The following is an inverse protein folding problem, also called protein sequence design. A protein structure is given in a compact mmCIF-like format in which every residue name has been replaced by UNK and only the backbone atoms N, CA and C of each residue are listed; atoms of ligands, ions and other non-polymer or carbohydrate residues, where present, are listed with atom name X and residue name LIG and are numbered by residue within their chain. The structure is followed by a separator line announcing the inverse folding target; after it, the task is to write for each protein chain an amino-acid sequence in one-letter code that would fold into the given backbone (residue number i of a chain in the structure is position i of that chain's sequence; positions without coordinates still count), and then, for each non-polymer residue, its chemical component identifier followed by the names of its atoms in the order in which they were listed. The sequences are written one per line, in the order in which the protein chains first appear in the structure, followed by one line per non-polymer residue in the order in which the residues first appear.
data_IF_040980269019
#
_entry.id   IF_040980269019
#
_cell.length_a   1.000
_cell.length_b   1.000
_cell.length_c   1.000
_cell.angle_alpha   90.00
_cell.angle_beta   90.00
_cell.angle_gamma   90.00
#
_symmetry.space_group_name_H-M   'P 1'
#
loop_
_entity.id
_entity.type
_entity.pdbx_description
1 polymer ?
#
# COMPACT_ATOMS: atom_id res chain seq x y z
N UNK A 1 -3.36 34.16 13.98
CA UNK A 1 -3.51 32.28 13.82
C UNK A 1 -3.19 32.29 12.45
N UNK A 2 -2.60 31.45 11.82
CA UNK A 2 -2.42 31.67 10.60
C UNK A 2 -3.00 30.25 10.10
N UNK A 3 -4.09 30.41 9.28
CA UNK A 3 -4.73 29.11 8.82
C UNK A 3 -3.81 28.59 7.77
N UNK A 4 -3.18 26.94 8.16
CA UNK A 4 -3.01 26.76 6.63
C UNK A 4 -3.04 26.22 5.62
N UNK A 5 -2.61 27.03 4.47
CA UNK A 5 -3.70 26.49 3.12
C UNK A 5 -3.43 25.38 2.83
N UNK A 6 -4.78 24.35 2.78
CA UNK A 6 -5.00 23.32 2.26
C UNK A 6 -4.33 22.89 1.50
N UNK A 7 -3.67 23.36 0.33
CA UNK A 7 -3.31 23.01 -0.89
C UNK A 7 -1.94 22.44 -0.71
N UNK A 8 -1.02 22.93 0.31
CA UNK A 8 0.39 23.07 0.49
C UNK A 8 0.72 21.33 1.08
N UNK A 9 1.63 21.10 0.37
CA UNK A 9 2.17 19.95 0.16
C UNK A 9 2.55 19.60 1.80
N UNK A 10 2.96 20.34 3.22
CA UNK A 10 2.91 20.75 3.97
C UNK A 10 1.81 20.09 5.11
N UNK A 11 0.24 20.52 4.12
CA UNK A 11 -1.09 20.72 5.01
C UNK A 11 -1.34 19.03 4.80
N UNK A 12 -0.78 18.42 3.61
CA UNK A 12 -1.29 17.19 3.03
C UNK A 12 -0.22 16.19 4.08
N UNK A 13 0.96 16.48 4.30
CA UNK A 13 1.54 15.24 5.32
C UNK A 13 1.50 14.94 6.61
N UNK A 14 1.06 16.66 7.00
CA UNK A 14 0.61 16.15 8.38
C UNK A 14 -0.77 15.64 8.61
N UNK A 15 -1.79 15.85 7.89
CA UNK A 15 -3.18 15.02 7.70
C UNK A 15 -2.55 13.24 7.17
N UNK A 16 -1.71 13.33 6.25
CA UNK A 16 -1.38 11.85 6.56
C UNK A 16 -0.37 11.28 7.65
N UNK A 17 -0.01 11.66 8.02
CA UNK A 17 0.77 11.37 9.14
C UNK A 17 -0.23 10.97 10.50
N UNK A 18 -1.23 11.38 10.31
CA UNK A 18 -2.33 11.14 11.86
C UNK A 18 -3.11 10.16 10.96
N UNK A 19 -3.24 9.44 9.36
CA UNK A 19 -3.78 8.25 8.74
C UNK A 19 -2.75 7.01 8.95
N UNK A 20 -3.46 5.69 8.95
CA UNK A 20 -2.85 4.29 8.97
C UNK A 20 -2.19 4.50 7.54
N UNK A 21 -0.65 4.27 7.69
CA UNK A 21 0.66 4.12 6.75
C UNK A 21 -0.57 3.35 5.53
N UNK A 22 -1.02 2.24 5.87
CA UNK A 22 -1.23 0.98 4.76
C UNK A 22 -2.80 2.07 3.69
N UNK A 23 -3.69 2.70 4.51
CA UNK A 23 -4.18 3.51 3.75
C UNK A 23 -3.78 4.73 3.07
N UNK A 24 -2.94 5.73 3.43
CA UNK A 24 -2.31 6.38 2.68
C UNK A 24 -1.30 5.56 1.13
N UNK A 25 -0.95 4.47 1.51
CA UNK A 25 -0.29 3.75 0.33
C UNK A 25 -1.18 3.50 -0.58
N UNK A 26 -2.28 2.91 -0.55
CA UNK A 26 -3.23 2.53 -0.93
C UNK A 26 -3.41 3.98 -1.91
N UNK A 27 -3.60 5.18 -1.58
CA UNK A 27 -4.49 6.21 -1.97
C UNK A 27 -2.97 6.64 -2.83
N UNK A 28 -1.46 6.73 -2.73
CA UNK A 28 -0.63 7.09 -3.41
C UNK A 28 -0.78 5.98 -4.79
N UNK A 29 -0.83 4.65 -4.51
CA UNK A 29 -0.78 4.01 -6.00
C UNK A 29 -2.14 4.08 -6.46
N UNK A 30 -3.17 4.71 -5.86
CA UNK A 30 -4.30 5.12 -6.98
C UNK A 30 -3.87 6.25 -7.69
N UNK A 31 -3.34 7.37 -7.19
CA UNK A 31 -2.84 7.95 -7.77
C UNK A 31 -1.52 8.05 -8.72
N UNK A 32 -0.85 7.17 -8.45
CA UNK A 32 0.21 6.53 -9.91
C UNK A 32 -0.50 5.67 -10.49
N UNK A 33 -1.35 5.27 -10.52
CA UNK A 33 -2.27 4.16 -11.62
C UNK A 33 -2.68 5.60 -12.85
N UNK A 34 -2.71 6.70 -12.41
CA UNK A 34 -3.60 7.46 -13.42
C UNK A 34 -2.47 8.23 -14.07
N UNK A 35 -1.27 7.95 -13.88
CA UNK A 35 0.29 8.21 -14.61
C UNK A 35 0.65 7.07 -15.52
N UNK A 36 0.55 5.73 -14.67
CA UNK A 36 1.01 4.50 -15.23
C UNK A 36 -0.07 3.05 -15.28
N UNK A 37 -1.01 3.85 -16.37
CA UNK A 37 -1.99 3.16 -16.10
C UNK A 37 -1.70 1.56 -16.83
N UNK A 38 -0.88 1.19 -17.89
CA UNK A 38 -0.16 0.11 -18.21
C UNK A 38 0.38 -1.15 -17.13
N UNK A 39 0.76 -0.32 -16.12
CA UNK A 39 1.40 -0.69 -14.88
C UNK A 39 0.66 -2.16 -14.01
N UNK A 40 1.58 -3.29 -14.24
CA UNK A 40 0.45 -4.63 -13.69
C UNK A 40 0.74 -5.12 -12.19
N UNK A 41 2.10 -4.51 -11.78
CA UNK A 41 3.05 -5.14 -10.85
C UNK A 41 3.38 -4.02 -10.08
N UNK A 42 3.63 -4.20 -8.59
CA UNK A 42 3.76 -3.25 -8.13
C UNK A 42 4.91 -4.11 -6.76
N UNK A 43 6.25 -3.53 -6.49
CA UNK A 43 7.41 -4.51 -5.86
C UNK A 43 7.22 -3.18 -4.52
N UNK A 44 6.86 -4.22 -3.33
CA UNK A 44 6.86 -3.63 -1.85
C UNK A 44 7.86 -3.97 -0.69
N UNK A 45 8.37 -3.59 0.16
CA UNK A 45 8.77 -3.85 1.56
C UNK A 45 7.75 -4.80 1.94
N UNK A 46 8.29 -5.74 2.59
CA UNK A 46 7.75 -6.52 3.85
C UNK A 46 6.86 -5.93 4.60
N UNK A 47 7.21 -4.69 4.95
CA UNK A 47 5.71 -3.78 6.12
C UNK A 47 4.26 -3.35 5.52
N UNK A 48 4.34 -3.93 4.13
CA UNK A 48 3.45 -3.88 3.58
C UNK A 48 2.39 -5.21 3.11
N UNK A 49 3.27 -6.19 3.38
CA UNK A 49 2.88 -7.53 2.71
C UNK A 49 1.92 -8.33 3.99
N UNK A 50 1.12 -8.17 4.31
CA UNK A 50 -0.15 -8.44 5.14
C UNK A 50 -1.42 -8.87 4.28
N UNK A 51 -1.58 -9.94 4.47
CA UNK A 51 -2.85 -10.32 3.80
C UNK A 51 -4.17 -9.41 3.09
N UNK A 52 -4.85 -8.93 4.27
CA UNK A 52 -5.62 -7.65 3.99
C UNK A 52 -5.07 -6.70 2.84
N UNK A 53 -3.91 -6.15 2.93
CA UNK A 53 -2.90 -5.68 1.93
C UNK A 53 -3.07 -5.83 0.52
N UNK A 54 -2.60 -7.29 0.51
CA UNK A 54 -2.45 -8.03 -0.93
C UNK A 54 -3.77 -7.87 -1.35
N UNK A 55 -4.62 -8.45 -1.22
CA UNK A 55 -6.53 -7.99 -1.09
C UNK A 55 -6.64 -6.79 -1.70
N UNK A 56 -6.64 -5.78 -1.18
CA UNK A 56 -6.61 -4.38 -1.54
C UNK A 56 -6.22 -4.01 -2.87
N UNK A 57 -4.76 -4.36 -2.96
CA UNK A 57 -3.80 -4.19 -4.20
C UNK A 57 -3.99 -5.10 -5.32
N UNK A 58 -4.82 -6.23 -4.98
CA UNK A 58 -4.62 -6.70 -6.03
C UNK A 58 -6.67 -6.61 -6.58
N UNK A 59 -7.03 -5.73 -6.02
CA UNK A 59 -8.03 -5.51 -6.25
C UNK A 59 -8.36 -3.57 -7.09
N UNK A 60 -6.98 -3.71 -6.68
CA UNK A 60 -6.50 -2.31 -8.07
C UNK A 60 -6.17 -2.89 -9.09
N UNK A 61 -5.89 -4.45 -9.62
CA UNK A 61 -5.33 -4.79 -10.92
C UNK A 61 -4.20 -5.42 -11.04
N UNK A 62 -3.61 -4.54 -9.61
CA UNK A 62 -2.10 -5.18 -9.49
C UNK A 62 -1.62 -6.32 -9.13
N UNK A 63 -0.58 -7.11 -9.05
CA UNK A 63 -0.01 -7.92 -8.90
C UNK A 63 1.05 -7.74 -7.52
N UNK A 64 1.59 -8.00 -6.26
CA UNK A 64 2.41 -7.65 -5.61
C UNK A 64 3.58 -8.77 -5.76
N UNK A 65 4.44 -7.75 -5.61
CA UNK A 65 5.91 -8.73 -5.92
C UNK A 65 6.37 -8.22 -4.11
N UNK A 66 6.15 -8.71 -2.82
CA UNK A 66 7.16 -7.99 -1.76
C UNK A 66 7.47 -9.71 -1.32
N UNK A 67 9.05 -8.95 -0.39
CA UNK A 67 9.53 -9.81 0.87
C UNK A 67 8.58 -10.37 1.81
N UNK A 68 8.18 -11.16 2.07
CA UNK A 68 7.10 -12.00 2.97
C UNK A 68 7.75 -11.61 4.41
N UNK A 69 7.27 -11.24 5.34
CA UNK A 69 7.73 -10.96 6.90
C UNK A 69 7.32 -12.33 7.38
N UNK A 70 8.37 -12.83 8.22
CA UNK A 70 8.23 -14.05 8.59
C UNK A 70 7.66 -14.01 10.01
N UNK A 71 5.83 -14.38 10.02
CA UNK A 71 5.14 -14.31 11.09
C UNK A 71 4.60 -15.87 12.12
N UNK A 72 4.28 -15.77 13.39
CA UNK A 72 4.33 -16.89 13.76
C UNK A 72 2.84 -17.50 13.07
N UNK A 73 2.07 -16.58 12.74
CA UNK A 73 0.23 -16.21 12.90
C UNK A 73 -0.38 -16.27 11.31
N UNK A 74 0.43 -15.91 10.59
CA UNK A 74 0.03 -15.74 9.18
C UNK A 74 0.96 -16.57 8.52
N UNK A 75 -0.12 -18.24 7.57
CA UNK A 75 0.04 -19.11 6.95
C UNK A 75 0.43 -18.79 5.43
N UNK A 76 1.00 -18.38 4.53
CA UNK A 76 0.89 -18.52 2.84
C UNK A 76 0.71 -19.78 2.66
N UNK A 77 -0.24 -19.94 1.48
CA UNK A 77 -0.23 -21.25 0.73
C UNK A 77 0.54 -20.71 -0.52
N UNK A 78 1.50 -21.38 -1.01
CA UNK A 78 2.02 -21.41 -2.50
C UNK A 78 1.57 -22.44 -3.30
N UNK A 79 0.49 -23.16 -4.29
CA UNK A 79 0.21 -23.85 -4.70
C UNK A 79 -0.22 -25.33 -3.59
N UNK A 80 -0.64 -25.14 -2.75
CA UNK A 80 -1.23 -26.14 -2.23
C UNK A 80 -0.09 -26.28 -0.97
N UNK A 81 1.08 -26.14 -1.32
CA UNK A 81 2.34 -25.81 -0.03
C UNK A 81 1.88 -24.73 1.05
N UNK A 82 2.26 -25.07 2.40
CA UNK A 82 2.04 -24.25 3.02
C UNK A 82 3.78 -23.69 3.92
N UNK A 83 3.75 -22.51 4.09
CA UNK A 83 5.24 -21.63 4.95
C UNK A 83 4.71 -21.49 5.89
#
# INVERSE_FOLDING_TARGET
MENPDKRTVGYRNRTNVTRKSTDVMIDMLKQALTYADSARYVLFDSWFCFPGILLKIKGLGLHTIAMMKSMKTVKYNYQGKTS
#
